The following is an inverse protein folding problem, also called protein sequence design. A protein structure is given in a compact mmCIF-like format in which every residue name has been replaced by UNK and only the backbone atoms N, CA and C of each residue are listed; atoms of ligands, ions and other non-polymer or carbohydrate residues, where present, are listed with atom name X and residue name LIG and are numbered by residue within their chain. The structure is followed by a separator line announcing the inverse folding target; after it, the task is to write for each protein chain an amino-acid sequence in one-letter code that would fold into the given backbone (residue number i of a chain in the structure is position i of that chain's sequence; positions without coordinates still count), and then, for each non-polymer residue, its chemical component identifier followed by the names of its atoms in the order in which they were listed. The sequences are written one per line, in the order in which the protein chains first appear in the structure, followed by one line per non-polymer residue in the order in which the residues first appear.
data_IF_928807259054
#
_entry.id   IF_928807259054
#
_cell.length_a   1.000
_cell.length_b   1.000
_cell.length_c   1.000
_cell.angle_alpha   90.00
_cell.angle_beta   90.00
_cell.angle_gamma   90.00
#
_symmetry.space_group_name_H-M   'P 1'
#
loop_
_entity.id
_entity.type
_entity.pdbx_description
1 polymer ?
#
# COMPACT_ATOMS: atom_id res chain seq x y z
N UNK A 1 -55.05 8.46 16.21
CA UNK A 1 -53.97 8.93 16.74
C UNK A 1 -53.57 8.25 18.05
N UNK A 2 -54.99 7.99 18.69
CA UNK A 2 -54.71 7.99 20.50
C UNK A 2 -54.52 6.17 20.71
N UNK A 3 -55.21 5.41 19.84
CA UNK A 3 -54.92 4.23 20.10
C UNK A 3 -53.13 3.67 19.52
N UNK A 4 -52.85 4.10 19.01
CA UNK A 4 -51.20 3.89 18.87
C UNK A 4 -50.13 4.38 19.60
N UNK A 5 -50.64 5.12 20.42
CA UNK A 5 -49.82 5.76 21.62
C UNK A 5 -49.93 5.26 22.85
N UNK A 6 -51.44 4.53 22.89
CA UNK A 6 -51.62 3.34 24.21
C UNK A 6 -50.66 1.88 24.12
N UNK A 7 -51.03 1.98 22.69
CA UNK A 7 -50.17 0.65 22.66
C UNK A 7 -48.31 0.75 23.10
N UNK A 8 -47.70 1.52 22.53
CA UNK A 8 -46.16 1.98 23.02
C UNK A 8 -46.21 2.24 24.94
N UNK A 9 -47.27 2.90 25.41
CA UNK A 9 -47.23 2.79 26.53
C UNK A 9 -46.97 1.63 27.32
N UNK A 10 -47.83 0.63 27.13
CA UNK A 10 -48.26 -0.53 27.47
C UNK A 10 -46.64 -1.75 27.13
N UNK A 11 -46.33 -1.55 25.81
CA UNK A 11 -44.95 -2.11 25.79
C UNK A 11 -43.82 -1.50 26.63
N UNK A 12 -44.05 -0.07 26.79
CA UNK A 12 -42.41 0.12 27.50
C UNK A 12 -42.65 0.06 29.35
N UNK A 13 -44.01 -0.32 29.43
CA UNK A 13 -44.22 -0.67 30.84
C UNK A 13 -43.96 -2.17 31.34
N UNK A 14 -44.30 -3.07 30.16
CA UNK A 14 -43.53 -4.28 29.92
C UNK A 14 -41.99 -4.78 30.05
N UNK A 15 -41.43 -3.60 29.30
CA UNK A 15 -40.32 -3.59 28.89
C UNK A 15 -39.68 -3.29 30.27
N UNK A 16 -39.84 -2.52 31.35
CA UNK A 16 -39.59 -1.49 32.36
C UNK A 16 -40.22 -2.92 33.66
N UNK A 17 -41.57 -3.28 33.31
CA UNK A 17 -41.57 -4.58 34.60
C UNK A 17 -40.40 -5.87 34.66
N UNK A 18 -40.62 -6.40 32.87
CA UNK A 18 -39.40 -7.41 32.74
C UNK A 18 -37.67 -6.79 32.99
N UNK A 19 -37.32 -5.41 33.00
CA UNK A 19 -35.92 -5.38 33.62
C UNK A 19 -35.84 -5.41 35.27
N UNK A 20 -37.10 -4.88 35.61
CA UNK A 20 -37.08 -4.87 37.30
C UNK A 20 -37.58 -6.25 37.89
N UNK A 21 -38.14 -7.32 37.66
CA UNK A 21 -38.44 -8.47 37.77
C UNK A 21 -37.28 -9.64 37.25
N UNK A 22 -36.65 -9.37 36.57
CA UNK A 22 -35.46 -10.18 36.38
C UNK A 22 -34.01 -9.29 36.43
N UNK A 23 -33.51 -8.97 37.71
CA UNK A 23 -32.37 -8.07 38.12
C UNK A 23 -31.08 -9.55 37.69
N UNK A 24 -31.36 -10.43 37.56
CA UNK A 24 -30.22 -11.18 37.37
C UNK A 24 -29.98 -11.27 35.58
N UNK A 25 -30.82 -10.72 34.94
CA UNK A 25 -30.38 -10.70 33.42
C UNK A 25 -29.63 -9.29 32.77
N UNK A 26 -29.75 -8.51 33.82
CA UNK A 26 -28.92 -7.46 34.14
C UNK A 26 -27.36 -8.09 34.20
N UNK A 27 -27.65 -8.39 35.37
CA UNK A 27 -26.09 -8.69 36.46
C UNK A 27 -25.60 -9.74 35.16
N UNK A 28 -26.08 -10.82 34.95
CA UNK A 28 -25.38 -11.88 33.94
C UNK A 28 -24.50 -10.81 32.38
N UNK A 29 -25.47 -9.86 32.17
CA UNK A 29 -25.39 -9.21 30.67
C UNK A 29 -24.12 -8.42 31.04
N UNK A 30 -23.62 -7.77 32.46
CA UNK A 30 -22.95 -6.92 33.08
C UNK A 30 -21.73 -7.69 33.07
N UNK A 31 -21.60 -9.29 33.49
CA UNK A 31 -20.45 -10.00 34.41
C UNK A 31 -20.14 -10.50 32.89
N UNK A 32 -21.13 -10.81 32.00
CA UNK A 32 -20.83 -11.29 30.43
C UNK A 32 -19.70 -9.91 29.70
N UNK A 33 -20.06 -9.20 29.64
CA UNK A 33 -19.80 -7.95 29.53
C UNK A 33 -18.54 -7.60 30.08
N UNK A 34 -18.67 -7.68 31.28
CA UNK A 34 -17.35 -7.60 31.81
C UNK A 34 -15.99 -8.65 31.14
N UNK A 35 -16.51 -9.58 31.65
CA UNK A 35 -15.52 -10.69 30.86
C UNK A 35 -15.26 -10.52 29.71
N UNK A 36 -16.00 -10.51 28.59
CA UNK A 36 -15.31 -10.32 27.00
C UNK A 36 -14.16 -8.87 26.89
N UNK A 37 -14.47 -7.58 28.24
CA UNK A 37 -13.77 -6.35 28.01
C UNK A 37 -12.65 -6.93 28.85
N UNK A 38 -12.57 -7.94 29.67
CA UNK A 38 -11.05 -8.78 29.95
C UNK A 38 -10.62 -9.34 29.33
N UNK A 39 -11.58 -10.50 28.79
CA UNK A 39 -10.28 -11.25 28.05
C UNK A 39 -9.91 -10.46 26.39
N UNK A 40 -11.08 -9.58 26.09
CA UNK A 40 -10.36 -8.59 24.88
C UNK A 40 -9.56 -8.08 25.50
N UNK A 41 -8.66 -7.21 26.96
CA UNK A 41 -8.04 -6.51 27.53
C UNK A 41 -7.13 -7.64 27.29
N UNK A 42 -6.88 -8.96 27.83
CA UNK A 42 -6.06 -9.73 27.98
C UNK A 42 -5.22 -9.95 26.75
N UNK A 43 -6.08 -10.23 25.18
CA UNK A 43 -6.09 -10.77 24.52
C UNK A 43 -5.29 -9.92 23.85
N UNK A 44 -5.17 -8.03 23.84
CA UNK A 44 -4.64 -6.82 23.69
C UNK A 44 -3.38 -6.68 24.20
N UNK A 45 -3.22 -7.25 25.48
CA UNK A 45 -1.77 -6.86 26.18
C UNK A 45 -0.77 -7.87 25.84
N UNK A 46 -1.36 -9.86 25.64
CA UNK A 46 -0.69 -10.36 24.83
C UNK A 46 -0.14 -9.73 23.43
N UNK A 47 -1.07 -9.24 22.58
CA UNK A 47 -0.37 -8.81 21.20
C UNK A 47 0.41 -7.65 21.49
N UNK A 48 0.58 -6.48 22.34
CA UNK A 48 1.64 -5.90 23.21
C UNK A 48 2.14 -6.31 23.02
N UNK A 49 2.52 -7.42 24.05
CA UNK A 49 3.82 -7.99 24.62
C UNK A 49 4.47 -8.59 23.43
N UNK A 50 3.78 -9.81 22.89
CA UNK A 50 4.33 -10.01 21.53
C UNK A 50 4.77 -9.08 20.03
N UNK A 51 4.14 -7.45 20.10
CA UNK A 51 4.50 -6.86 19.44
C UNK A 51 5.81 -6.15 19.88
N UNK A 52 5.82 -6.13 21.28
CA UNK A 52 7.04 -5.13 22.07
C UNK A 52 8.47 -6.27 21.37
N UNK A 53 8.03 -7.93 22.42
CA UNK A 53 8.99 -9.04 22.04
C UNK A 53 9.65 -8.85 20.41
N UNK A 54 8.80 -8.72 19.42
CA UNK A 54 9.10 -8.49 17.88
C UNK A 54 10.12 -7.37 17.67
N UNK A 55 9.54 -6.20 18.33
CA UNK A 55 9.97 -5.12 18.39
C UNK A 55 11.98 -4.64 19.18
N UNK A 56 11.65 -6.28 20.05
CA UNK A 56 13.15 -5.91 20.35
C UNK A 56 13.81 -6.72 19.75
N UNK A 57 13.97 -7.41 19.05
CA UNK A 57 15.18 -7.70 18.01
C UNK A 57 15.22 -7.57 16.41
N UNK A 58 15.77 -6.35 16.49
CA UNK A 58 16.23 -6.05 14.42
C UNK A 58 15.27 -4.94 13.86
N UNK A 59 16.11 -3.75 14.04
CA UNK A 59 15.93 -2.64 12.93
C UNK A 59 14.57 -1.90 13.08
N UNK A 60 14.94 -0.48 13.22
CA UNK A 60 14.29 0.79 12.81
C UNK A 60 13.14 0.13 11.65
N UNK A 61 11.44 0.22 11.84
CA UNK A 61 10.57 0.44 10.05
C UNK A 61 11.18 0.13 8.99
N UNK A 62 12.28 -1.02 8.43
CA UNK A 62 12.18 -1.11 7.41
C UNK A 62 10.88 -1.82 6.54
N UNK A 63 10.23 -0.86 5.54
CA UNK A 63 8.92 -1.19 4.67
C UNK A 63 9.45 -2.29 3.85
N UNK A 64 10.65 -2.51 3.40
CA UNK A 64 11.46 -4.01 2.80
C UNK A 64 12.10 -4.37 3.06
N UNK A 65 11.29 -5.81 3.37
CA UNK A 65 12.51 -6.87 3.37
C UNK A 65 13.64 -7.12 2.79
N UNK A 66 15.02 -7.19 3.17
CA UNK A 66 16.87 -7.90 2.40
C UNK A 66 15.81 -8.39 1.27
N UNK A 67 15.58 -9.88 1.33
CA UNK A 67 15.46 -10.47 0.60
C UNK A 67 15.02 -10.23 -0.62
N UNK A 68 13.33 -9.52 -0.31
CA UNK A 68 12.65 -8.90 -1.12
C UNK A 68 13.17 -8.14 -2.40
N UNK A 69 13.89 -7.13 -1.08
CA UNK A 69 14.97 -5.77 -1.99
C UNK A 69 15.78 -6.72 -3.04
N UNK A 70 16.40 -8.06 -2.59
CA UNK A 70 17.29 -8.24 -3.65
C UNK A 70 16.05 -8.89 -4.78
N UNK A 71 15.55 -9.42 -4.64
CA UNK A 71 14.62 -10.41 -5.49
C UNK A 71 13.93 -9.08 -6.84
N UNK A 72 13.28 -7.83 -6.03
CA UNK A 72 13.12 -6.87 -6.74
C UNK A 72 14.15 -6.06 -7.66
N UNK A 73 15.32 -6.23 -7.00
CA UNK A 73 16.67 -5.42 -7.94
C UNK A 73 16.80 -6.24 -9.05
N UNK A 74 17.30 -7.58 -8.30
CA UNK A 74 17.34 -9.18 -9.78
C UNK A 74 16.28 -8.54 -10.85
N UNK A 75 15.15 -8.58 -10.54
CA UNK A 75 13.82 -8.74 -11.23
C UNK A 75 14.14 -7.15 -12.31
N UNK A 76 14.04 -6.38 -11.97
CA UNK A 76 15.06 -5.04 -12.41
C UNK A 76 15.86 -4.82 -13.70
N UNK A 77 16.70 -5.02 -13.12
CA UNK A 77 18.06 -6.15 -13.86
C UNK A 77 17.72 -6.21 -15.11
N UNK A 78 17.51 -7.86 -15.30
CA UNK A 78 16.89 -8.54 -15.51
C UNK A 78 16.35 -7.88 -17.00
N UNK A 79 15.06 -6.96 -16.41
CA UNK A 79 14.11 -6.40 -17.42
C UNK A 79 14.93 -5.61 -18.38
N UNK A 80 15.61 -4.50 -17.49
CA UNK A 80 16.37 -3.29 -18.76
C UNK A 80 17.38 -4.18 -19.25
N UNK A 81 17.71 -5.15 -19.30
CA UNK A 81 19.27 -5.68 -19.75
C UNK A 81 18.11 -6.64 -21.06
N UNK A 82 16.65 -6.79 -21.10
CA UNK A 82 16.32 -7.43 -22.40
C UNK A 82 15.14 -6.03 -22.93
N UNK A 83 15.00 -5.72 -22.07
CA UNK A 83 13.86 -4.18 -22.89
C UNK A 83 14.22 -3.85 -24.26
N UNK A 84 13.50 -4.11 -25.23
CA UNK A 84 13.93 -3.66 -26.60
C UNK A 84 13.67 -2.53 -26.84
N UNK A 85 12.44 -1.65 -25.62
CA UNK A 85 12.12 -0.15 -25.74
C UNK A 85 13.05 0.39 -25.23
N UNK A 86 14.55 0.63 -24.86
CA UNK A 86 15.14 1.27 -24.74
C UNK A 86 15.72 2.23 -26.33
N UNK A 87 15.38 1.28 -27.28
CA UNK A 87 15.80 2.01 -28.71
C UNK A 87 15.00 2.05 -29.51
N UNK A 88 15.13 3.49 -30.13
CA UNK A 88 14.44 4.17 -31.07
C UNK A 88 14.61 3.23 -32.32
N UNK A 89 13.60 2.35 -32.97
CA UNK A 89 14.06 1.95 -34.13
C UNK A 89 13.93 2.75 -35.10
N UNK A 90 13.68 3.69 -35.46
CA UNK A 90 13.78 4.83 -36.74
C UNK A 90 15.09 5.64 -36.44
N UNK A 91 15.16 6.13 -35.39
CA UNK A 91 16.43 7.20 -35.25
C UNK A 91 17.67 6.05 -34.73
N UNK A 92 17.73 4.42 -34.07
CA UNK A 92 18.70 4.11 -33.74
C UNK A 92 19.07 5.17 -32.32
N UNK A 93 18.90 5.42 -31.76
CA UNK A 93 18.84 6.18 -30.09
C UNK A 93 18.49 5.53 -29.50
N UNK A 94 19.28 4.82 -28.60
CA UNK A 94 19.42 4.26 -26.94
C UNK A 94 19.13 5.04 -25.99
N UNK A 95 18.40 4.66 -25.10
CA UNK A 95 17.83 5.40 -23.91
C UNK A 95 19.70 4.70 -23.21
N UNK A 96 20.32 5.87 -22.51
CA UNK A 96 21.37 5.87 -21.67
C UNK A 96 21.14 5.44 -20.19
N UNK A 97 20.51 4.64 -19.05
CA UNK A 97 20.25 4.36 -18.45
C UNK A 97 21.00 3.79 -17.21
N UNK A 98 21.97 5.05 -16.40
CA UNK A 98 23.12 4.91 -16.30
C UNK A 98 22.89 4.29 -14.38
N UNK A 99 22.05 4.14 -14.06
CA UNK A 99 21.49 3.21 -12.70
C UNK A 99 20.23 3.30 -12.17
N UNK A 100 19.95 2.45 -11.65
CA UNK A 100 18.68 2.38 -10.77
C UNK A 100 18.97 2.05 -9.39
N UNK A 101 17.64 2.43 -8.87
CA UNK A 101 17.82 2.69 -7.46
C UNK A 101 16.65 2.17 -6.66
N UNK A 102 16.36 1.29 -5.85
CA UNK A 102 15.62 0.81 -4.94
C UNK A 102 15.48 1.59 -3.26
N UNK A 103 14.70 2.63 -2.93
CA UNK A 103 14.81 3.32 -2.04
C UNK A 103 13.52 3.07 -1.25
N UNK A 104 13.98 4.10 -0.08
CA UNK A 104 12.47 3.93 1.41
C UNK A 104 12.38 5.53 1.53
N UNK A 105 11.27 6.14 0.47
CA UNK A 105 11.35 7.60 1.10
C UNK A 105 9.41 7.74 1.47
N UNK A 106 9.74 8.70 2.58
CA UNK A 106 9.01 9.02 3.57
C UNK A 106 7.66 7.43 3.47
N UNK A 107 8.41 6.37 4.12
CA UNK A 107 7.61 5.00 3.98
C UNK A 107 7.22 4.73 2.41
N UNK A 108 7.46 5.19 2.07
CA UNK A 108 6.71 4.88 0.53
C UNK A 108 8.30 3.82 -0.46
N UNK A 109 8.08 2.91 -1.10
CA UNK A 109 9.15 1.98 -1.67
C UNK A 109 8.93 2.71 -3.28
N UNK A 110 10.26 3.00 -3.61
CA UNK A 110 10.05 3.91 -4.68
C UNK A 110 11.40 3.55 -6.01
N UNK A 111 11.06 3.29 -6.61
CA UNK A 111 11.87 2.69 -7.93
C UNK A 111 12.56 3.75 -8.67
N UNK A 112 13.28 4.39 -8.61
CA UNK A 112 14.28 5.47 -9.06
C UNK A 112 15.15 4.88 -10.39
N UNK A 113 15.11 5.29 -11.63
CA UNK A 113 15.68 5.54 -12.88
C UNK A 113 16.61 6.68 -13.11
N UNK A 114 17.80 5.96 -13.44
CA UNK A 114 18.61 7.38 -13.89
C UNK A 114 19.20 7.28 -14.96
N UNK A 115 18.93 8.66 -16.02
CA UNK A 115 19.08 8.81 -17.61
C UNK A 115 19.91 10.09 -17.66
N UNK A 116 21.35 9.71 -18.40
CA UNK A 116 21.63 10.85 -19.05
C UNK A 116 21.26 11.01 -20.49
N UNK A 117 21.12 12.28 -20.96
CA UNK A 117 20.72 12.85 -22.53
C UNK A 117 19.69 13.43 -22.30
N UNK A 118 19.05 14.22 -23.72
CA UNK A 118 18.53 14.82 -23.63
C UNK A 118 16.93 14.60 -24.55
N UNK A 119 16.15 13.91 -23.48
CA UNK A 119 15.34 12.90 -23.88
C UNK A 119 13.83 13.46 -23.57
N UNK A 120 13.38 13.45 -24.76
CA UNK A 120 11.27 14.29 -24.41
C UNK A 120 10.92 13.25 -23.77
N UNK A 121 9.78 14.08 -22.87
CA UNK A 121 8.65 12.97 -22.15
C UNK A 121 7.47 13.32 -22.76
N UNK A 122 7.31 13.63 -23.85
CA UNK A 122 5.90 14.35 -24.16
C UNK A 122 5.49 12.88 -25.38
N UNK A 123 4.25 13.95 -26.34
CA UNK A 123 4.13 13.08 -27.14
C UNK A 123 4.90 13.36 -28.84
N UNK A 124 5.43 12.17 -29.57
CA UNK A 124 5.51 12.88 -31.17
C UNK A 124 4.76 12.98 -31.98
N UNK A 125 4.82 13.65 -33.15
CA UNK A 125 4.21 14.42 -33.84
C UNK A 125 2.73 12.88 -34.36
N UNK A 126 3.06 12.13 -34.21
CA UNK A 126 2.38 11.11 -34.54
C UNK A 126 1.11 11.00 -33.52
N UNK A 127 1.56 11.19 -32.15
CA UNK A 127 0.60 11.03 -31.10
C UNK A 127 1.28 9.97 -30.18
N UNK A 128 2.27 9.01 -30.44
CA UNK A 128 2.67 8.58 -30.19
C UNK A 128 3.86 8.91 -28.82
N UNK A 129 4.37 8.00 -27.61
CA UNK A 129 5.08 8.18 -26.69
C UNK A 129 6.52 8.17 -27.83
N UNK A 130 7.45 9.07 -26.77
CA UNK A 130 8.37 9.39 -27.57
C UNK A 130 9.45 8.17 -26.31
N UNK A 131 10.25 8.27 -27.19
CA UNK A 131 10.87 6.66 -26.08
C UNK A 131 11.19 6.63 -25.10
N UNK A 132 11.82 7.82 -23.83
CA UNK A 132 11.83 8.19 -22.88
C UNK A 132 10.35 7.66 -21.85
N UNK A 133 9.35 8.36 -22.64
CA UNK A 133 8.00 7.91 -21.74
C UNK A 133 7.82 6.05 -22.20
N UNK A 134 8.00 6.16 -23.43
CA UNK A 134 7.51 4.48 -23.97
C UNK A 134 7.93 3.49 -22.99
N UNK A 135 9.26 3.42 -22.54
CA UNK A 135 10.04 3.00 -21.33
C UNK A 135 9.84 2.93 -20.93
N UNK A 136 9.63 4.44 -20.08
CA UNK A 136 8.45 4.41 -18.60
C UNK A 136 7.53 3.69 -18.55
N UNK A 137 6.63 3.89 -19.49
CA UNK A 137 5.12 3.61 -19.00
C UNK A 137 5.22 2.00 -19.47
N UNK A 138 6.16 1.13 -20.23
CA UNK A 138 6.19 -0.32 -20.69
C UNK A 138 6.78 -0.59 -19.36
N UNK A 139 8.18 -0.11 -18.88
CA UNK A 139 8.40 -1.17 -17.79
C UNK A 139 7.41 -0.70 -16.75
N UNK A 140 7.02 0.40 -16.43
CA UNK A 140 5.83 0.36 -14.69
C UNK A 140 4.94 -0.94 -15.81
N UNK A 141 4.10 -0.75 -16.37
CA UNK A 141 2.89 -1.52 -16.54
C UNK A 141 3.33 -2.85 -16.68
N UNK A 142 4.36 -2.94 -17.27
CA UNK A 142 5.14 -4.97 -17.00
C UNK A 142 5.54 -5.37 -15.65
N UNK A 143 6.13 -4.68 -15.18
CA UNK A 143 6.93 -4.49 -13.71
C UNK A 143 5.92 -4.39 -12.29
N UNK A 144 4.86 -3.24 -12.36
CA UNK A 144 4.05 -2.73 -11.45
C UNK A 144 3.29 -4.24 -10.85
N UNK A 145 2.85 -5.42 -10.77
CA UNK A 145 2.37 -6.54 -10.85
C UNK A 145 3.28 -7.22 -9.61
N UNK A 146 4.44 -7.34 -10.09
CA UNK A 146 5.78 -8.14 -9.15
C UNK A 146 5.55 -7.30 -8.03
N UNK A 147 6.31 -6.40 -7.71
CA UNK A 147 6.14 -5.57 -6.19
C UNK A 147 4.83 -6.11 -5.29
N UNK A 148 3.73 -6.16 -5.98
CA UNK A 148 2.25 -6.09 -6.03
C UNK A 148 2.19 -8.02 -5.02
N UNK A 149 2.72 -8.74 -5.56
CA UNK A 149 2.63 -10.48 -5.58
C UNK A 149 3.62 -10.23 -4.04
N UNK A 150 4.52 -9.57 -3.43
CA UNK A 150 5.03 -9.48 -2.34
C UNK A 150 4.08 -8.42 -1.83
N UNK A 151 2.87 -7.66 -1.76
CA UNK A 151 2.43 -7.08 -0.86
C UNK A 151 3.09 -5.74 -0.79
N UNK A 152 3.69 -5.19 -1.70
CA UNK A 152 4.99 -4.11 -1.83
C UNK A 152 4.25 -2.99 -2.52
N UNK A 153 3.65 -2.11 -2.38
CA UNK A 153 2.95 -0.62 -3.10
C UNK A 153 4.46 0.46 -3.76
N UNK A 154 4.75 -0.19 -5.01
CA UNK A 154 5.59 1.04 -5.31
C UNK A 154 5.42 1.98 -6.34
N UNK A 155 6.06 2.96 -5.53
CA UNK A 155 5.83 4.14 -6.50
C UNK A 155 7.60 4.04 -7.76
N UNK A 156 7.72 4.99 -9.31
CA UNK A 156 8.45 4.93 -10.15
C UNK A 156 8.78 6.54 -10.35
N UNK A 157 10.34 6.80 -10.02
CA UNK A 157 10.92 7.91 -10.55
C UNK A 157 11.81 7.54 -11.30
N UNK A 158 11.71 8.74 -12.13
CA UNK A 158 12.57 8.88 -13.57
C UNK A 158 13.18 10.40 -13.34
N UNK A 159 14.95 10.43 -13.60
CA UNK A 159 15.60 11.20 -13.30
C UNK A 159 16.64 11.55 -14.48
N UNK A 160 16.21 12.18 -15.23
CA UNK A 160 17.34 12.87 -16.57
C UNK A 160 18.07 13.63 -16.46
N UNK A 161 19.48 13.89 -15.66
CA UNK A 161 20.90 14.23 -15.97
C UNK A 161 20.76 14.64 -14.73
N UNK A 162 20.07 14.14 -13.93
CA UNK A 162 19.87 14.44 -12.27
C UNK A 162 18.89 15.22 -11.98
N UNK A 163 18.06 15.72 -12.50
CA UNK A 163 16.95 16.33 -12.46
C UNK A 163 15.18 15.01 -12.44
N UNK A 164 14.47 15.30 -11.77
CA UNK A 164 13.29 14.48 -11.71
C UNK A 164 12.79 15.02 -12.53
N UNK A 165 12.28 13.97 -13.04
CA UNK A 165 11.17 14.59 -14.72
C UNK A 165 9.87 13.95 -13.72
N UNK A 166 8.54 14.59 -13.56
CA UNK A 166 7.54 14.85 -13.39
C UNK A 166 6.89 14.06 -14.68
N UNK A 167 6.59 13.00 -14.48
CA UNK A 167 5.68 11.88 -14.93
C UNK A 167 3.97 12.76 -14.74
N UNK A 168 3.52 13.00 -15.33
CA UNK A 168 1.95 13.71 -14.93
C UNK A 168 1.12 12.80 -15.90
N UNK A 169 0.29 11.82 -14.88
CA UNK A 169 -0.60 10.92 -15.10
C UNK A 169 -1.50 12.00 -15.46
N UNK A 170 -2.24 12.26 -16.70
CA UNK A 170 -3.29 12.53 -16.72
C UNK A 170 -3.89 11.16 -18.17
#
# INVERSE_FOLDING_TARGET
MEKKTKLLIVLFTFVFAFVLVNPNVFAQGKNGLAHLVQEHTEKIAQLEDAIQNISGSNSENEVLEGEVKEALLKEVTTRIDRSSNTIDYETGEELNITDFKLDEVNGEVVLQFFLEGDYDWTFDSNGNYTLARSFAQNFIFNFDPIPKMYGVDMNYEFYQNGEQVTIFID
#
